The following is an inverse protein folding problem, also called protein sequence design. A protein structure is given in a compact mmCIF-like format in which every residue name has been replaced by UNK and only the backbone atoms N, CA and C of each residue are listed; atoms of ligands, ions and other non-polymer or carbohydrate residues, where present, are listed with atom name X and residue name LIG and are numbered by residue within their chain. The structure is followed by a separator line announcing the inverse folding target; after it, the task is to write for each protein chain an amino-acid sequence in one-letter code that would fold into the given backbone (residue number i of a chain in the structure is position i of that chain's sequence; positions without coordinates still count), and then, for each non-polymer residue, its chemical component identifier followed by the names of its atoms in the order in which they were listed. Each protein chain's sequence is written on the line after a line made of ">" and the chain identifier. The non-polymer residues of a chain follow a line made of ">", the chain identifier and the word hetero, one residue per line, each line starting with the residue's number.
data_IF_659149949729
#
_entry.id   IF_659149949729
#
_cell.length_a   1.000
_cell.length_b   1.000
_cell.length_c   1.000
_cell.angle_alpha   90.00
_cell.angle_beta   90.00
_cell.angle_gamma   90.00
#
_symmetry.space_group_name_H-M   'P 1'
#
loop_
_entity.id
_entity.type
_entity.pdbx_description
1 polymer ?
#
# COMPACT_ATOMS: atom_id res chain seq x y z
N UNK A 1 -24.20 -20.43 -19.98
CA UNK A 1 -23.56 -20.50 -18.96
C UNK A 1 -22.40 -19.66 -18.55
N UNK A 2 -22.59 -18.71 -17.80
CA UNK A 2 -21.32 -18.51 -17.22
C UNK A 2 -20.13 -18.92 -16.13
N UNK A 3 -19.25 -19.73 -17.16
CA UNK A 3 -18.53 -20.55 -16.38
C UNK A 3 -17.72 -19.87 -14.86
N UNK A 4 -17.76 -20.64 -13.92
CA UNK A 4 -17.47 -20.24 -12.45
C UNK A 4 -16.18 -19.67 -12.42
N UNK A 5 -15.11 -18.92 -12.59
CA UNK A 5 -13.99 -18.59 -12.86
C UNK A 5 -13.97 -18.57 -10.99
N UNK A 6 -13.13 -19.62 -10.87
CA UNK A 6 -12.48 -19.68 -9.16
C UNK A 6 -11.54 -18.51 -8.80
N UNK A 7 -11.68 -17.41 -8.14
CA UNK A 7 -11.08 -16.43 -7.37
C UNK A 7 -9.39 -16.85 -6.94
N UNK A 8 -8.59 -16.14 -7.99
CA UNK A 8 -7.15 -16.47 -8.02
C UNK A 8 -6.99 -16.33 -6.43
N UNK A 9 -6.42 -16.47 -5.42
CA UNK A 9 -6.38 -16.56 -3.79
C UNK A 9 -5.71 -15.34 -4.16
N UNK A 10 -5.76 -14.22 -3.53
CA UNK A 10 -4.65 -13.22 -2.89
C UNK A 10 -4.94 -11.57 -3.90
N UNK A 11 -5.98 -11.66 -4.59
CA UNK A 11 -6.40 -11.13 -5.59
C UNK A 11 -7.22 -9.99 -5.34
N UNK A 12 -7.13 -9.18 -4.80
CA UNK A 12 -8.29 -7.91 -4.14
C UNK A 12 -8.82 -8.66 -2.76
N UNK A 13 -8.66 -9.19 -2.02
CA UNK A 13 -9.78 -9.70 -0.85
C UNK A 13 -10.41 -8.98 0.06
N UNK A 14 -11.65 -8.79 0.06
CA UNK A 14 -12.54 -7.63 0.41
C UNK A 14 -12.26 -8.43 2.51
N UNK A 15 -11.86 -7.87 3.39
CA UNK A 15 -12.06 -8.70 4.68
C UNK A 15 -12.82 -7.40 5.82
N UNK A 16 -13.55 -7.29 6.77
CA UNK A 16 -13.87 -6.62 7.53
C UNK A 16 -13.07 -7.01 8.24
N UNK A 17 -12.04 -5.89 8.58
CA UNK A 17 -10.64 -5.59 9.81
C UNK A 17 -11.37 -5.55 11.24
N UNK A 18 -10.71 -5.51 12.14
CA UNK A 18 -11.27 -5.52 13.51
C UNK A 18 -11.98 -3.79 13.97
N UNK A 19 -12.97 -3.67 14.56
CA UNK A 19 -13.32 -1.96 14.65
C UNK A 19 -13.63 -1.70 13.67
N UNK A 20 -14.27 -2.01 12.45
CA UNK A 20 -15.37 -1.71 11.28
C UNK A 20 -14.13 -1.29 10.06
N UNK A 21 -13.06 -1.49 9.92
CA UNK A 21 -11.95 -0.95 9.07
C UNK A 21 -12.35 -1.77 7.93
N UNK A 22 -12.31 -1.41 6.65
CA UNK A 22 -11.89 -2.47 5.40
C UNK A 22 -10.56 -2.66 4.73
N UNK A 23 -10.32 -3.94 4.71
CA UNK A 23 -8.88 -3.99 4.56
C UNK A 23 -9.04 -4.89 2.86
N UNK A 24 -8.38 -4.62 2.18
CA UNK A 24 -8.10 -4.78 0.91
C UNK A 24 -6.35 -5.23 0.37
N UNK A 25 -6.24 -6.26 0.00
CA UNK A 25 -5.47 -7.36 0.35
C UNK A 25 -4.67 -7.72 -1.18
N UNK A 26 -4.35 -6.65 -1.78
CA UNK A 26 -3.75 -7.48 -3.25
C UNK A 26 -2.23 -7.51 -2.86
N UNK A 27 -1.36 -8.28 -2.05
CA UNK A 27 -0.48 -8.26 -1.84
C UNK A 27 0.93 -9.15 -3.01
N UNK A 28 -0.39 -10.17 -3.55
CA UNK A 28 0.41 -11.41 -4.67
C UNK A 28 0.28 -10.56 -5.58
N UNK A 29 0.80 -9.26 -6.15
CA UNK A 29 0.64 -8.90 -7.41
C UNK A 29 1.53 -7.63 -7.61
N UNK A 30 2.77 -7.60 -7.69
CA UNK A 30 4.01 -6.72 -7.16
C UNK A 30 4.31 -5.91 -8.68
N UNK A 31 3.42 -6.02 -9.64
CA UNK A 31 3.76 -5.57 -11.07
C UNK A 31 2.90 -4.00 -11.55
N UNK A 32 2.97 -3.16 -12.18
CA UNK A 32 2.76 -1.72 -11.97
C UNK A 32 1.24 -1.87 -12.34
N UNK A 33 0.97 -2.70 -13.42
CA UNK A 33 -0.39 -2.51 -13.73
C UNK A 33 -1.28 -3.27 -12.44
N UNK A 34 -0.89 -4.16 -11.52
CA UNK A 34 -1.36 -4.23 -10.50
C UNK A 34 -1.80 -2.95 -9.25
N UNK A 35 -0.32 -2.78 -9.36
CA UNK A 35 -0.03 -1.59 -8.15
C UNK A 35 -1.47 -0.12 -8.39
N UNK A 36 -1.85 -0.05 -9.96
CA UNK A 36 -2.23 0.70 -10.53
C UNK A 36 -4.05 0.40 -9.94
N UNK A 37 -4.25 -0.74 -10.75
CA UNK A 37 -5.73 -1.62 -10.55
C UNK A 37 -6.04 -1.23 -9.00
N UNK A 38 -5.35 -1.16 -8.11
CA UNK A 38 -5.26 -1.49 -6.79
C UNK A 38 -5.30 -0.04 -6.09
N UNK A 39 -5.13 1.05 -6.52
CA UNK A 39 -5.19 2.34 -6.02
C UNK A 39 -6.68 2.70 -6.59
N UNK A 40 -7.22 2.35 -8.34
CA UNK A 40 -8.17 2.54 -8.29
C UNK A 40 -9.53 1.90 -7.81
N UNK A 41 -9.55 1.20 -6.98
CA UNK A 41 -9.85 0.07 -6.70
C UNK A 41 -10.15 1.09 -5.47
N UNK A 42 -9.23 1.53 -4.61
CA UNK A 42 -9.39 2.00 -3.57
C UNK A 42 -10.01 3.19 -3.61
N UNK A 43 -9.64 4.37 -4.38
CA UNK A 43 -9.92 5.18 -5.13
C UNK A 43 -11.70 5.66 -5.07
N UNK A 44 -12.41 4.27 -5.56
CA UNK A 44 -13.91 3.72 -5.51
C UNK A 44 -14.63 3.57 -4.79
N UNK A 45 -13.55 3.52 -3.52
CA UNK A 45 -14.20 3.31 -1.86
C UNK A 45 -14.64 4.55 -1.54
N UNK A 46 -14.84 6.15 -2.43
CA UNK A 46 -15.36 6.92 -1.86
C UNK A 46 -15.16 7.37 -0.45
N UNK A 47 -15.77 8.30 0.19
CA UNK A 47 -15.44 8.67 1.48
C UNK A 47 -16.38 7.64 1.91
N UNK A 48 -16.35 7.08 2.99
CA UNK A 48 -17.04 6.50 4.07
C UNK A 48 -17.93 7.53 5.18
N UNK A 49 -19.02 7.72 5.03
CA UNK A 49 -20.32 8.83 5.79
C UNK A 49 -19.83 9.80 6.96
N UNK A 50 -18.63 8.87 7.92
CA UNK A 50 -18.15 9.34 8.53
C UNK A 50 -16.12 9.74 8.41
N UNK A 51 -16.40 10.24 7.26
CA UNK A 51 -14.61 10.86 7.08
C UNK A 51 -13.53 9.83 6.72
N UNK A 52 -14.31 8.63 6.45
CA UNK A 52 -13.15 7.19 6.40
C UNK A 52 -11.39 7.55 5.82
N UNK A 53 -10.51 7.44 6.12
CA UNK A 53 -9.67 7.40 5.91
C UNK A 53 -8.92 6.22 4.33
N UNK A 54 -8.38 6.69 3.66
CA UNK A 54 -7.62 5.59 2.67
C UNK A 54 -6.24 5.82 3.09
N UNK A 55 -5.90 4.52 3.35
CA UNK A 55 -4.60 4.03 4.15
C UNK A 55 -3.95 3.27 2.96
N UNK A 56 -2.73 3.52 2.55
CA UNK A 56 -1.52 2.18 1.79
C UNK A 56 -0.82 2.01 2.37
N UNK A 57 -0.25 0.31 2.55
CA UNK A 57 0.41 0.14 3.38
C UNK A 57 1.27 -0.50 1.85
N UNK A 58 2.73 -0.43 1.92
CA UNK A 58 3.28 -0.89 0.62
C UNK A 58 5.28 -1.07 1.23
N UNK A 59 5.66 -2.45 0.78
CA UNK A 59 7.14 -2.21 0.12
C UNK A 59 7.74 -2.07 -0.66
N UNK A 60 6.89 -1.59 -1.51
CA UNK A 60 7.18 -1.36 -3.04
C UNK A 60 7.16 -2.64 -4.05
N UNK A 61 7.38 -2.22 -5.47
CA UNK A 61 7.51 -3.23 -6.30
C UNK A 61 8.64 -3.61 -6.69
N UNK A 62 8.97 -4.71 -6.86
CA UNK A 62 10.33 -5.72 -7.01
C UNK A 62 10.37 -6.14 -8.33
N UNK A 63 11.76 -6.75 -8.51
CA UNK A 63 12.04 -7.61 -9.48
C UNK A 63 11.86 -6.87 -11.16
N UNK A 64 12.05 -5.48 -11.33
CA UNK A 64 11.37 -4.93 -12.70
C UNK A 64 12.40 -4.59 -13.21
N UNK A 65 13.63 -4.94 -12.54
CA UNK A 65 15.08 -3.97 -13.37
C UNK A 65 15.30 -2.46 -13.92
N UNK A 66 15.83 -2.58 -14.54
CA UNK A 66 15.64 -1.06 -14.91
C UNK A 66 15.15 -0.06 -14.62
N UNK A 67 13.30 -0.67 -14.65
CA UNK A 67 12.79 0.30 -14.26
C UNK A 67 11.91 -0.19 -12.97
N UNK A 68 12.11 -0.14 -12.52
CA UNK A 68 11.93 -0.51 -10.96
C UNK A 68 12.05 0.86 -10.01
N UNK A 69 13.15 1.56 -9.63
CA UNK A 69 13.32 3.31 -9.81
C UNK A 69 11.79 3.62 -9.95
N UNK A 70 11.65 3.88 -11.67
CA UNK A 70 10.81 5.06 -11.92
C UNK A 70 9.31 4.56 -11.85
N UNK A 71 9.08 2.90 -12.00
CA UNK A 71 7.97 2.35 -11.73
C UNK A 71 6.93 2.91 -10.11
N UNK A 72 7.75 2.54 -9.00
CA UNK A 72 7.82 3.07 -7.65
C UNK A 72 7.96 4.40 -7.05
N UNK A 73 8.43 4.92 -8.67
CA UNK A 73 8.19 6.81 -8.61
C UNK A 73 7.06 6.97 -8.70
N UNK A 74 6.75 6.06 -9.89
CA UNK A 74 5.67 6.73 -10.66
C UNK A 74 3.91 6.30 -9.61
N UNK A 75 4.18 4.88 -9.07
CA UNK A 75 3.46 4.55 -7.82
C UNK A 75 3.49 5.41 -6.75
N UNK A 76 4.11 6.10 -6.50
CA UNK A 76 4.07 7.32 -5.17
C UNK A 76 2.98 8.35 -5.46
N UNK A 77 3.57 8.66 -6.74
CA UNK A 77 3.14 10.15 -7.26
C UNK A 77 1.42 9.61 -7.52
N UNK A 78 0.76 8.42 -7.60
CA UNK A 78 -0.35 8.08 -7.82
C UNK A 78 -1.02 7.68 -6.39
N UNK A 79 -0.16 7.16 -5.71
CA UNK A 79 -1.01 7.70 -4.16
C UNK A 79 -1.12 8.39 -3.62
N UNK A 80 0.00 8.84 -3.58
CA UNK A 80 -0.66 10.87 -3.58
C UNK A 80 -1.85 11.38 -3.89
N UNK A 81 -2.25 11.41 -4.57
CA UNK A 81 -3.65 11.50 -5.52
C UNK A 81 -4.94 10.67 -4.98
N UNK A 82 -4.60 10.04 -4.44
CA UNK A 82 -5.43 8.84 -3.66
C UNK A 82 -5.83 8.58 -2.17
N UNK A 83 -4.59 8.17 -1.72
CA UNK A 83 -4.66 8.31 -0.17
C UNK A 83 -4.22 9.25 0.59
N UNK A 84 -5.11 8.90 2.01
CA UNK A 84 -4.55 9.91 3.05
C UNK A 84 -3.96 9.62 3.90
N UNK A 85 -3.17 8.49 3.76
CA UNK A 85 -1.78 7.58 4.90
C UNK A 85 -1.29 7.25 3.86
N UNK A 86 0.18 6.89 3.61
CA UNK A 86 1.00 6.10 3.49
C UNK A 86 1.87 5.80 4.40
N UNK A 87 2.07 3.97 4.34
CA UNK A 87 2.58 3.47 5.31
C UNK A 87 3.86 2.70 4.12
N UNK A 88 5.29 2.78 4.04
CA UNK A 88 5.72 2.63 3.43
C UNK A 88 7.02 1.37 4.55
N UNK A 89 7.13 0.22 3.94
CA UNK A 89 7.66 -0.75 4.59
C UNK A 89 9.53 -0.80 4.30
N UNK A 90 10.23 -0.64 4.49
CA UNK A 90 11.71 -0.67 4.76
C UNK A 90 11.94 1.13 3.79
N UNK A 91 13.11 1.60 4.45
CA UNK A 91 13.27 3.18 4.24
C UNK A 91 14.01 3.34 3.13
N UNK A 92 15.18 2.20 2.52
CA UNK A 92 15.66 1.81 0.92
C UNK A 92 14.78 1.74 -0.18
N UNK A 93 14.47 0.73 0.48
CA UNK A 93 13.29 0.04 -0.73
C UNK A 93 12.82 1.21 -1.51
N UNK A 94 11.88 1.81 -0.79
CA UNK A 94 10.40 2.69 -0.70
C UNK A 94 10.94 4.17 -0.98
N UNK A 95 12.78 4.47 -1.34
CA UNK A 95 12.84 5.70 -1.38
C UNK A 95 12.33 6.34 -2.80
N UNK A 96 12.13 5.63 -4.03
CA UNK A 96 11.61 5.97 -5.14
C UNK A 96 10.40 6.36 -4.80
N UNK A 97 9.62 5.72 -3.80
CA UNK A 97 7.84 6.16 -3.95
C UNK A 97 7.88 6.94 -3.07
N UNK A 98 9.10 7.20 -1.61
CA UNK A 98 9.23 8.52 -0.91
C UNK A 98 9.36 9.56 -2.31
N UNK A 99 10.19 9.70 -2.40
CA UNK A 99 10.22 10.94 -3.93
C UNK A 99 9.06 11.22 -4.63
N UNK A 100 8.49 10.19 -5.33
CA UNK A 100 7.27 10.17 -5.63
C UNK A 100 5.99 10.95 -5.63
N UNK A 101 5.87 10.45 -4.14
CA UNK A 101 5.35 11.28 -2.83
C UNK A 101 5.50 13.05 -2.94
N UNK A 102 6.60 13.28 -2.37
CA UNK A 102 7.28 14.43 -2.48
C UNK A 102 7.03 15.57 -3.53
N UNK A 103 7.15 14.68 -5.16
CA UNK A 103 7.19 15.49 -6.24
C UNK A 103 5.42 15.95 -6.32
N UNK A 104 4.69 15.07 -5.92
CA UNK A 104 3.30 15.12 -5.93
C UNK A 104 2.58 16.28 -4.89
N UNK A 105 3.67 16.82 -3.98
CA UNK A 105 3.54 17.44 -2.70
C UNK A 105 2.52 17.24 -1.50
N UNK A 106 2.74 15.98 -1.45
CA UNK A 106 2.47 14.82 -0.10
C UNK A 106 2.84 15.00 1.11
N UNK A 107 1.85 15.60 2.10
CA UNK A 107 2.30 15.99 3.16
C UNK A 107 3.06 15.27 4.17
N UNK A 108 4.45 15.35 4.73
CA UNK A 108 5.54 14.61 5.16
C UNK A 108 4.99 14.22 6.08
N UNK A 109 3.69 14.37 7.33
CA UNK A 109 3.26 13.84 8.54
C UNK A 109 1.62 12.93 8.13
N UNK A 110 1.67 12.62 6.78
CA UNK A 110 0.86 11.40 6.17
C UNK A 110 1.61 10.67 5.72
N UNK A 111 3.09 10.56 6.28
CA UNK A 111 3.79 9.42 5.50
C UNK A 111 4.47 8.64 7.02
N UNK A 112 4.43 7.47 6.81
CA UNK A 112 5.22 6.78 8.06
C UNK A 112 6.02 5.41 7.25
N UNK A 113 7.12 5.09 7.60
CA UNK A 113 8.59 4.74 7.48
C UNK A 113 8.38 3.53 8.48
N UNK A 114 8.06 2.49 7.95
CA UNK A 114 8.18 0.97 9.17
C UNK A 114 9.53 0.04 8.57
N UNK A 115 10.32 -0.39 9.68
CA UNK A 115 10.92 -1.18 9.61
C UNK A 115 10.29 -2.59 9.19
N UNK A 116 8.94 -2.70 9.84
CA UNK A 116 8.78 -4.52 9.34
C UNK A 116 7.42 -4.45 9.67
N UNK A 117 6.83 -5.51 10.08
CA UNK A 117 5.26 -5.96 9.89
C UNK A 117 4.88 -5.28 11.26
N UNK A 118 5.50 -5.59 12.45
CA UNK A 118 5.56 -4.74 14.13
C UNK A 118 5.22 -3.97 13.89
N UNK A 119 6.13 -2.80 13.04
CA UNK A 119 5.92 -1.46 13.00
C UNK A 119 4.77 -1.19 12.40
N UNK A 120 4.63 -2.06 11.22
CA UNK A 120 3.25 -0.99 10.58
C UNK A 120 1.59 -1.37 11.49
N UNK A 121 1.92 -3.04 12.32
CA UNK A 121 0.42 -3.14 12.82
C UNK A 121 0.75 -1.59 14.06
N UNK A 122 2.07 -1.55 15.17
CA UNK A 122 1.83 -0.24 15.69
C UNK A 122 1.45 0.74 15.19
N UNK A 123 1.29 1.11 13.72
CA UNK A 123 1.34 2.70 13.45
C UNK A 123 -0.43 2.79 12.72
N UNK A 124 -0.98 1.42 12.52
CA UNK A 124 -2.44 0.84 12.19
C UNK A 124 -3.31 0.91 13.23
N UNK A 125 -2.58 0.30 14.39
CA UNK A 125 -3.40 0.39 15.68
C UNK A 125 -3.75 1.63 16.17
N UNK A 126 -2.71 2.81 16.04
CA UNK A 126 -2.88 3.71 16.82
C UNK A 126 -3.64 5.27 15.65
N UNK A 127 -3.80 4.51 14.16
CA UNK A 127 -4.23 5.45 12.97
C UNK A 127 -5.47 5.30 13.01
N UNK A 128 -6.06 4.39 12.70
CA UNK A 128 -7.25 3.88 12.53
C UNK A 128 -8.51 3.98 13.11
N UNK A 129 -9.38 4.14 12.67
CA UNK A 129 -10.90 4.29 12.81
C UNK A 129 -11.56 3.46 12.34
N UNK A 130 -13.19 3.45 12.61
CA UNK A 130 -14.45 2.74 11.57
C UNK A 130 -14.34 3.57 10.47
N UNK A 131 -14.63 2.70 9.57
CA UNK A 131 -14.84 3.26 8.15
C UNK A 131 -13.41 3.33 6.95
N UNK A 132 -12.17 3.40 7.88
CA UNK A 132 -11.14 3.82 7.86
C UNK A 132 -10.73 2.66 6.31
N UNK A 133 -9.98 1.94 5.14
CA UNK A 133 -10.03 1.20 4.08
C UNK A 133 -8.42 1.37 4.14
N UNK A 134 -8.17 0.44 4.18
CA UNK A 134 -6.50 -0.13 3.84
C UNK A 134 -6.10 -0.82 2.83
N UNK A 135 -5.58 -0.38 2.01
CA UNK A 135 -4.80 -1.40 1.18
C UNK A 135 -3.46 -1.84 1.53
N UNK A 136 -3.33 -3.07 1.32
CA UNK A 136 -1.71 -3.94 1.58
C UNK A 136 -1.60 -4.11 -0.04
N UNK A 137 -0.64 -3.45 -0.37
CA UNK A 137 -0.01 -3.55 -1.72
C UNK A 137 1.54 -4.16 -2.17
N UNK A 138 1.55 -5.14 -2.45
CA UNK A 138 2.90 -5.91 -3.06
C UNK A 138 3.18 -6.65 -1.65
N UNK A 139 4.00 -7.94 -1.86
CA UNK A 139 4.10 -8.80 -0.81
C UNK A 139 5.05 -8.29 0.34
N UNK A 140 4.41 -8.20 1.67
CA UNK A 140 5.42 -7.27 2.37
C UNK A 140 6.20 -8.54 3.36
N UNK A 141 7.81 -8.88 3.13
CA UNK A 141 7.89 -9.62 3.39
C UNK A 141 7.93 -9.73 5.48
N UNK A 142 7.93 -10.87 5.51
CA UNK A 142 7.40 -11.54 6.98
C UNK A 142 8.49 -11.15 7.66
N UNK A 143 9.89 -11.38 7.01
CA UNK A 143 11.07 -11.48 7.31
C UNK A 143 11.94 -10.05 6.99
N UNK A 144 11.25 -9.00 6.51
CA UNK A 144 12.40 -7.81 6.51
C UNK A 144 13.56 -7.30 7.71
N UNK A 145 14.52 -7.35 7.33
CA UNK A 145 15.27 -6.58 8.47
C UNK A 145 16.59 -5.76 6.80
N UNK A 146 16.60 -4.74 7.41
CA UNK A 146 17.57 -3.77 6.02
C UNK A 146 19.03 -3.50 6.04
N UNK A 147 19.32 -4.69 7.76
CA UNK A 147 20.42 -4.94 8.12
C UNK A 147 21.12 -5.81 7.59
N UNK A 148 20.61 -6.65 6.48
CA UNK A 148 21.40 -7.65 5.76
C UNK A 148 21.57 -6.86 4.40
N UNK A 149 21.37 -5.99 3.98
CA UNK A 149 21.80 -5.50 2.55
C UNK A 149 23.25 -4.15 2.51
N UNK A 150 24.20 -4.96 2.24
CA UNK A 150 25.48 -3.60 2.18
C UNK A 150 25.26 -3.10 1.27
N UNK A 151 25.79 -1.96 1.15
CA UNK A 151 25.92 -1.14 0.50
C UNK A 151 26.80 -1.72 -0.68
#
# INVERSE_FOLDING_TARGET
>A
AVAKVEPVPHRLQLSAGAGGVTIIDDSFNANPVGAKAALEVLDDFGRAPNGGKKVLVTPGMVELGEQEYEENRRFGERAALVCDRVILVGRNRTAPILEGLKTANYPKDRVSIAANLAEVKDYLAKLLKPGDVVLFENDLPDNYNESSVSP
#
